data_IF_680251333595
#
_entry.id   IF_680251333595
#
_cell.length_a   1.000
_cell.length_b   1.000
_cell.length_c   1.000
_cell.angle_alpha   90.00
_cell.angle_beta   90.00
_cell.angle_gamma   90.00
#
_symmetry.space_group_name_H-M   'P 1'
#
loop_
_entity.id
_entity.type
_entity.pdbx_description
1 polymer ?
#
# COMPACT_ATOMS: atom_id res chain seq x y z
N UNK A 1 -1.79 10.82 11.77
CA UNK A 1 -0.84 9.92 12.71
C UNK A 1 -0.98 8.83 11.33
N UNK A 2 -0.09 8.29 10.87
CA UNK A 2 0.27 7.23 9.83
C UNK A 2 0.20 5.98 10.38
N UNK A 3 -1.38 5.62 9.55
CA UNK A 3 -1.42 3.73 10.46
C UNK A 3 -0.28 3.24 10.03
N UNK A 4 -0.18 2.07 11.12
CA UNK A 4 1.00 1.13 10.18
C UNK A 4 0.86 0.30 9.23
N UNK A 5 -0.34 0.25 8.17
CA UNK A 5 -1.21 -0.88 7.60
C UNK A 5 -0.64 0.48 6.60
N UNK A 6 -0.26 1.98 6.43
CA UNK A 6 -0.22 2.79 5.23
C UNK A 6 1.50 2.68 5.55
N UNK A 7 2.04 2.53 6.12
CA UNK A 7 3.90 2.35 6.44
C UNK A 7 3.81 1.05 5.80
N UNK A 8 4.07 -0.08 6.37
CA UNK A 8 3.91 -1.23 6.06
C UNK A 8 3.94 -1.59 4.39
N UNK A 9 2.33 -1.32 3.77
CA UNK A 9 2.18 -1.88 2.35
C UNK A 9 1.93 -0.22 1.66
N UNK A 10 1.83 0.50 1.69
CA UNK A 10 1.85 1.99 1.20
C UNK A 10 -0.07 2.64 1.59
N UNK A 11 -0.01 3.68 0.82
CA UNK A 11 -1.92 4.06 1.01
C UNK A 11 -2.64 3.27 -0.01
N UNK A 12 -3.79 3.21 0.42
CA UNK A 12 -4.33 2.42 -0.97
C UNK A 12 -5.63 3.67 -1.23
N UNK A 13 -5.14 4.20 -1.99
CA UNK A 13 -6.19 5.51 -2.63
C UNK A 13 -7.47 4.75 -3.57
N UNK A 14 -8.61 4.82 -3.18
CA UNK A 14 -9.62 4.69 -3.41
C UNK A 14 -10.30 5.94 -4.85
N UNK A 15 -10.58 5.66 -5.63
CA UNK A 15 -10.25 7.24 -6.61
C UNK A 15 -12.39 7.09 -7.06
N UNK A 16 -12.38 8.17 -6.90
CA UNK A 16 -14.11 8.38 -7.30
C UNK A 16 -14.66 9.73 -8.02
N UNK A 17 -15.26 9.82 -9.30
CA UNK A 17 -16.13 11.05 -9.42
C UNK A 17 -16.76 11.72 -9.15
N UNK A 18 -17.13 13.00 -9.16
CA UNK A 18 -17.95 13.82 -8.44
C UNK A 18 -18.17 15.07 -9.87
N UNK A 19 -18.89 14.72 -10.79
CA UNK A 19 -18.81 15.40 -11.70
C UNK A 19 -17.63 16.19 -12.50
N UNK A 20 -17.25 17.05 -12.29
CA UNK A 20 -15.52 17.84 -12.64
C UNK A 20 -14.73 17.42 -12.09
N UNK A 21 -14.75 16.63 -10.91
CA UNK A 21 -13.88 16.65 -9.88
C UNK A 21 -13.41 15.15 -9.96
N UNK A 22 -11.97 14.75 -9.54
CA UNK A 22 -11.87 13.66 -9.35
C UNK A 22 -11.33 13.63 -7.67
N UNK A 23 -12.18 13.29 -7.05
CA UNK A 23 -11.13 12.56 -5.31
C UNK A 23 -10.51 11.50 -5.12
N UNK A 24 -10.04 11.30 -4.29
CA UNK A 24 -9.00 10.08 -4.11
C UNK A 24 -9.44 10.15 -2.60
N UNK A 25 -9.52 9.11 -1.80
CA UNK A 25 -8.62 9.35 -0.42
C UNK A 25 -8.56 7.50 0.62
N UNK A 26 -7.34 7.66 0.80
CA UNK A 26 -7.01 6.75 1.12
C UNK A 26 -8.16 5.38 2.45
N UNK A 27 -8.35 4.40 1.31
CA UNK A 27 -9.23 3.66 2.28
C UNK A 27 -8.98 2.97 3.27
N UNK A 28 -8.12 2.77 4.35
CA UNK A 28 -7.33 3.05 5.43
C UNK A 28 -7.58 3.85 6.29
N UNK A 29 -8.55 5.09 5.60
CA UNK A 29 -8.90 6.05 6.96
C UNK A 29 -7.84 6.90 7.41
N UNK A 30 -6.00 7.02 6.57
CA UNK A 30 -5.16 7.37 7.30
C UNK A 30 -5.32 9.12 7.05
N UNK A 31 -6.18 9.50 6.25
CA UNK A 31 -6.12 11.33 5.64
C UNK A 31 -4.61 11.68 4.98
N UNK A 32 -3.86 10.61 4.97
CA UNK A 32 -2.64 11.31 4.57
C UNK A 32 -2.42 10.64 3.03
N UNK A 33 -3.38 10.13 2.36
CA UNK A 33 -2.95 9.23 0.61
C UNK A 33 -4.45 10.23 0.23
N UNK A 34 -4.87 10.99 0.02
CA UNK A 34 -6.57 11.45 -0.54
C UNK A 34 -5.84 12.83 -0.99
N UNK A 35 -7.14 13.20 -1.82
CA UNK A 35 -7.12 14.56 -2.48
C UNK A 35 -7.97 14.71 -3.48
N UNK A 36 -8.21 16.28 -4.54
CA UNK A 36 -9.02 16.27 -5.28
C UNK A 36 -8.26 16.80 -6.70
N UNK A 37 -8.92 16.89 -8.17
CA UNK A 37 -8.64 17.50 -8.92
C UNK A 37 -9.44 17.21 -9.80
N UNK A 38 -9.69 18.97 -10.36
CA UNK A 38 -10.76 19.27 -11.44
C UNK A 38 -10.07 18.75 -12.72
N UNK A 39 -10.73 18.90 -13.81
CA UNK A 39 -10.99 18.51 -15.34
C UNK A 39 -11.95 19.43 -15.59
N UNK A 40 -11.68 19.50 -17.09
CA UNK A 40 -12.85 20.73 -17.89
C UNK A 40 -13.65 19.69 -18.39
N UNK A 41 -13.69 18.81 -18.20
CA UNK A 41 -15.45 17.84 -18.12
C UNK A 41 -15.56 16.78 -16.61
N UNK A 42 -16.78 16.31 -17.21
CA UNK A 42 -16.95 15.17 -16.17
C UNK A 42 -16.94 14.10 -16.74
N UNK A 43 -17.19 13.58 -18.01
CA UNK A 43 -16.72 12.35 -18.34
C UNK A 43 -14.85 12.55 -18.19
N UNK A 44 -13.96 13.49 -18.37
CA UNK A 44 -12.83 12.74 -18.19
C UNK A 44 -12.42 12.47 -16.50
N UNK A 45 -13.33 13.73 -15.81
CA UNK A 45 -12.75 13.08 -14.38
C UNK A 45 -13.24 11.75 -14.09
N UNK A 46 -14.46 10.99 -14.63
CA UNK A 46 -14.89 9.92 -14.67
C UNK A 46 -13.81 8.69 -15.38
N UNK A 47 -13.82 8.75 -16.78
CA UNK A 47 -12.44 8.29 -17.08
C UNK A 47 -10.99 8.26 -16.60
N UNK A 48 -10.93 9.36 -15.59
CA UNK A 48 -9.59 9.29 -15.06
C UNK A 48 -9.47 8.11 -13.29
N UNK A 49 -10.88 8.65 -12.94
CA UNK A 49 -11.12 7.82 -11.80
C UNK A 49 -10.98 6.34 -12.45
N UNK A 50 -11.58 5.99 -13.32
CA UNK A 50 -12.13 4.60 -13.49
C UNK A 50 -10.89 4.01 -14.29
N UNK A 51 -9.98 4.77 -14.62
CA UNK A 51 -8.48 3.98 -14.93
C UNK A 51 -7.34 3.82 -13.76
N UNK A 52 -7.63 4.94 -12.86
CA UNK A 52 -6.96 4.86 -11.09
C UNK A 52 -7.38 3.95 -10.14
N UNK A 53 -8.32 3.71 -10.20
CA UNK A 53 -9.05 2.26 -9.39
C UNK A 53 -8.44 0.84 -9.78
N UNK A 54 -8.50 1.26 -11.50
CA UNK A 54 -8.40 -0.69 -11.79
C UNK A 54 -6.56 -0.67 -11.93
N UNK A 55 -5.87 0.64 -11.75
CA UNK A 55 -4.33 0.11 -11.30
C UNK A 55 -3.78 0.47 -9.85
N UNK A 56 -4.49 0.90 -9.26
CA UNK A 56 -4.25 0.64 -7.57
C UNK A 56 -4.83 -0.78 -7.56
N UNK A 57 -5.59 -1.63 -7.67
CA UNK A 57 -6.10 -2.98 -7.53
C UNK A 57 -5.06 -4.14 -8.25
N UNK A 58 -4.16 -3.82 -9.73
CA UNK A 58 -3.07 -4.38 -9.76
C UNK A 58 -1.65 -4.81 -9.52
N UNK A 59 -1.78 -2.85 -8.46
CA UNK A 59 -0.19 -2.96 -8.33
C UNK A 59 -0.11 -2.75 -6.42
N UNK A 60 -1.19 -3.68 -5.93
CA UNK A 60 -1.17 -3.75 -4.53
C UNK A 60 -0.71 -5.58 -4.36
N UNK A 61 -0.78 -6.20 -5.37
CA UNK A 61 -0.31 -7.56 -5.14
C UNK A 61 0.96 -7.72 -5.14
N UNK A 62 2.05 -6.77 -6.06
CA UNK A 62 2.98 -6.85 -6.96
C UNK A 62 4.23 -6.37 -5.87
N UNK A 63 4.04 -5.92 -4.70
CA UNK A 63 4.94 -5.13 -3.74
C UNK A 63 5.51 -5.35 -2.37
N UNK A 64 4.62 -7.00 -2.06
CA UNK A 64 5.48 -7.61 -0.65
C UNK A 64 4.93 -8.99 -1.00
N UNK A 65 6.51 -9.73 -0.80
CA UNK A 65 6.86 -9.43 0.51
C UNK A 65 8.88 -9.64 0.52
N UNK A 66 9.46 -8.69 1.06
CA UNK A 66 10.83 -8.91 1.70
C UNK A 66 11.15 -8.54 3.17
N UNK A 67 9.67 -8.88 3.57
CA UNK A 67 9.58 -8.43 5.38
C UNK A 67 8.91 -9.94 5.79
N UNK A 68 9.75 -10.57 4.90
CA UNK A 68 9.43 -12.35 4.97
C UNK A 68 10.99 -12.44 6.11
N UNK A 69 11.15 -12.94 7.64
CA UNK A 69 12.05 -13.96 8.58
C UNK A 69 13.39 -13.76 7.85
N UNK A 70 14.31 -12.46 8.50
CA UNK A 70 15.39 -12.48 8.80
C UNK A 70 16.16 -12.93 10.38
N UNK A 71 15.19 -13.12 11.33
CA UNK A 71 15.44 -13.77 12.81
C UNK A 71 15.92 -15.18 12.85
N UNK A 72 15.21 -16.14 11.83
CA UNK A 72 15.32 -17.21 12.18
C UNK A 72 16.89 -17.87 11.27
N UNK A 73 18.00 -17.07 10.69
CA UNK A 73 19.24 -17.69 10.52
C UNK A 73 20.22 -17.00 11.52
N UNK A 74 19.94 -16.40 12.42
CA UNK A 74 20.87 -15.74 13.95
C UNK A 74 20.28 -16.93 14.55
N UNK A 75 19.30 -17.43 14.70
CA UNK A 75 19.25 -18.70 15.77
C UNK A 75 19.98 -20.18 15.28
N UNK A 76 20.03 -20.03 14.04
CA UNK A 76 20.83 -21.52 13.78
C UNK A 76 22.44 -20.98 14.17
N UNK A 77 22.91 -20.16 13.57
CA UNK A 77 24.75 -20.02 13.85
C UNK A 77 24.77 -19.65 15.68
N UNK A 78 24.08 -19.55 16.72
CA UNK A 78 23.72 -20.06 18.32
C UNK A 78 24.21 -20.97 18.26
N UNK A 79 23.29 -21.94 17.37
CA UNK A 79 23.03 -23.10 18.25
C UNK A 79 23.94 -24.20 18.17
N UNK A 80 25.11 -23.22 17.21
CA UNK A 80 26.29 -24.00 16.66
C UNK A 80 27.42 -24.36 17.64
N UNK A 81 27.66 -23.42 18.80
CA UNK A 81 28.84 -23.19 19.26
C UNK A 81 28.83 -23.74 21.23
N UNK A 82 28.14 -24.28 21.35
CA UNK A 82 28.19 -25.31 22.33
C UNK A 82 26.88 -26.11 23.19
N UNK A 83 27.12 -27.15 23.42
CA UNK A 83 28.08 -28.29 24.17
C UNK A 83 27.42 -29.38 24.46
N UNK A 84 27.81 -30.62 25.35
CA UNK A 84 29.32 -30.95 25.73
C UNK A 84 29.22 -32.15 25.79
N UNK A 85 30.70 -32.56 25.79
CA UNK A 85 31.22 -33.99 25.87
C UNK A 85 30.78 -35.66 25.89
N UNK A 86 31.32 -36.33 25.01
CA UNK A 86 31.71 -37.78 25.19
C UNK A 86 32.78 -37.63 24.49
#
# INVERSE_FOLDING_TARGET
MTPVGCLVFGHRPAFRAEGRTMRWECERGCGEGGGAKSYDTAAEAERFAAAFDRRGDARLGERAPLLGMFPLRLWRWMRGRGGPSA
#
